data_IF_862008572813
#
_entry.id   IF_862008572813
#
_cell.length_a   1.000
_cell.length_b   1.000
_cell.length_c   1.000
_cell.angle_alpha   90.00
_cell.angle_beta   90.00
_cell.angle_gamma   90.00
#
_symmetry.space_group_name_H-M   'P 1'
#
loop_
_entity.id
_entity.type
_entity.pdbx_description
1 polymer ?
#
# COMPACT_ATOMS: atom_id res chain seq x y z
N UNK A 1 -15.71 19.74 12.46
CA UNK A 1 -14.82 20.73 11.56
C UNK A 1 -14.05 21.62 12.58
N UNK A 2 -14.87 21.93 13.82
CA UNK A 2 -14.22 23.05 14.82
C UNK A 2 -13.24 22.35 15.38
N UNK A 3 -13.56 21.24 15.98
CA UNK A 3 -12.41 20.42 16.48
C UNK A 3 -11.31 20.70 15.53
N UNK A 4 -10.92 20.16 14.48
CA UNK A 4 -9.81 20.04 14.03
C UNK A 4 -9.02 21.74 14.22
N UNK A 5 -10.10 22.77 14.06
CA UNK A 5 -9.36 24.28 14.00
C UNK A 5 -8.75 24.16 15.61
N UNK A 6 -9.49 23.84 16.45
CA UNK A 6 -9.20 24.03 18.27
C UNK A 6 -8.05 23.11 18.57
N UNK A 7 -7.73 21.54 18.13
CA UNK A 7 -7.09 21.39 18.12
C UNK A 7 -5.56 21.72 17.11
N UNK A 8 -5.50 22.08 16.29
CA UNK A 8 -4.71 23.43 15.68
C UNK A 8 -4.24 24.46 16.40
N UNK A 9 -4.70 24.84 17.21
CA UNK A 9 -4.18 25.84 18.38
C UNK A 9 -3.78 26.15 19.31
N UNK A 10 -3.25 24.34 19.89
CA UNK A 10 -2.58 23.62 20.67
C UNK A 10 -3.16 24.43 21.94
N UNK A 11 -4.41 25.13 22.31
CA UNK A 11 -4.78 25.21 23.53
C UNK A 11 -4.49 24.01 24.08
N UNK A 12 -4.55 24.52 25.77
CA UNK A 12 -5.19 23.50 26.58
C UNK A 12 -6.11 23.66 26.69
N UNK A 13 -6.65 22.18 27.96
CA UNK A 13 -8.02 21.82 28.06
C UNK A 13 -8.85 22.88 28.86
N UNK A 14 -8.29 23.87 29.60
CA UNK A 14 -8.83 25.23 30.35
C UNK A 14 -8.51 26.33 29.63
N UNK A 15 -7.76 26.68 28.94
CA UNK A 15 -7.51 28.01 27.91
C UNK A 15 -8.97 28.62 27.23
N UNK A 16 -9.08 29.53 27.43
CA UNK A 16 -10.28 29.96 26.60
C UNK A 16 -9.80 30.22 25.43
N UNK A 17 -10.89 30.01 24.80
CA UNK A 17 -11.39 29.84 22.86
C UNK A 17 -11.78 31.59 23.12
N UNK A 18 -10.74 32.41 21.88
CA UNK A 18 -11.05 33.46 21.74
C UNK A 18 -11.22 34.11 19.89
N UNK A 19 -11.31 35.18 20.04
CA UNK A 19 -11.35 35.73 18.73
C UNK A 19 -12.64 35.01 17.83
N UNK A 20 -11.98 34.73 16.46
CA UNK A 20 -12.53 34.12 15.49
C UNK A 20 -13.48 32.79 15.60
N UNK A 21 -12.95 31.30 16.54
CA UNK A 21 -12.96 30.34 16.78
C UNK A 21 -14.29 30.98 18.02
N UNK A 22 -14.14 31.12 18.96
CA UNK A 22 -15.12 31.67 19.22
C UNK A 22 -16.56 31.93 18.75
N UNK A 23 -16.35 32.85 17.96
CA UNK A 23 -17.62 33.65 16.91
C UNK A 23 -18.15 32.07 16.36
N UNK A 24 -17.37 31.24 15.59
CA UNK A 24 -17.57 30.56 14.98
C UNK A 24 -18.38 29.34 15.47
N UNK A 25 -17.94 28.69 17.19
CA UNK A 25 -18.45 28.22 17.83
C UNK A 25 -19.93 28.90 18.65
N UNK A 26 -20.22 30.06 18.67
CA UNK A 26 -21.54 30.91 19.31
C UNK A 26 -22.24 30.68 17.64
N UNK A 27 -22.19 30.92 16.42
CA UNK A 27 -22.98 31.07 15.31
C UNK A 27 -23.46 29.29 15.04
N UNK A 28 -22.46 28.42 15.08
CA UNK A 28 -22.96 26.87 15.21
C UNK A 28 -23.88 26.58 16.26
N UNK A 29 -23.67 26.65 17.16
CA UNK A 29 -24.42 26.96 18.96
C UNK A 29 -25.83 27.51 18.38
N UNK A 30 -25.73 28.83 17.46
CA UNK A 30 -27.63 29.20 17.26
C UNK A 30 -28.09 28.80 16.02
N UNK A 31 -27.34 28.30 14.95
CA UNK A 31 -27.56 26.97 14.40
C UNK A 31 -28.58 25.73 14.53
N UNK A 32 -27.60 25.77 15.69
CA UNK A 32 -28.23 23.91 16.01
C UNK A 32 -29.74 24.40 16.68
N UNK A 33 -30.12 25.76 17.08
CA UNK A 33 -31.38 25.80 17.33
C UNK A 33 -32.85 25.62 16.14
N UNK A 34 -32.14 25.76 15.12
CA UNK A 34 -32.78 25.23 13.66
C UNK A 34 -33.42 24.03 13.55
N UNK A 35 -32.45 22.98 14.21
CA UNK A 35 -32.77 21.57 14.29
C UNK A 35 -34.32 21.30 15.03
N UNK A 36 -34.83 22.08 16.08
CA UNK A 36 -36.00 21.49 16.68
C UNK A 36 -37.04 21.60 15.22
N UNK A 37 -37.35 21.83 14.55
CA UNK A 37 -38.22 22.10 13.81
C UNK A 37 -37.84 20.40 13.09
N UNK A 38 -36.92 19.61 12.44
CA UNK A 38 -36.62 18.73 12.03
C UNK A 38 -37.87 17.41 12.58
N UNK A 39 -38.94 16.75 11.32
CA UNK A 39 -39.34 15.79 11.48
C UNK A 39 -38.64 14.58 10.81
N UNK A 40 -38.55 13.36 11.23
CA UNK A 40 -38.16 12.21 10.44
C UNK A 40 -38.99 11.39 10.48
N UNK A 41 -39.64 10.99 9.33
CA UNK A 41 -40.38 9.90 9.11
C UNK A 41 -39.97 8.43 9.76
N UNK A 42 -40.59 8.22 10.82
CA UNK A 42 -40.19 6.71 10.81
C UNK A 42 -40.49 5.60 10.06
N UNK A 43 -41.34 5.79 8.98
CA UNK A 43 -41.88 4.48 8.37
C UNK A 43 -40.83 4.49 7.03
N UNK A 44 -40.30 3.64 6.79
CA UNK A 44 -39.14 3.63 5.35
C UNK A 44 -39.78 3.07 3.89
N UNK A 45 -41.31 3.33 3.88
CA UNK A 45 -41.79 2.64 2.70
C UNK A 45 -41.91 1.25 2.43
N UNK A 46 -41.32 0.57 3.29
CA UNK A 46 -41.24 -0.76 2.91
C UNK A 46 -42.53 -1.50 3.12
N UNK A 47 -42.93 -2.52 2.21
CA UNK A 47 -44.01 -3.79 2.82
C UNK A 47 -42.59 -4.81 2.08
N UNK A 48 -43.70 -5.76 2.92
CA UNK A 48 -43.27 -7.68 2.25
C UNK A 48 -43.42 -7.82 0.91
N UNK A 49 -44.03 -7.17 -0.18
CA UNK A 49 -43.86 -7.36 -1.52
C UNK A 49 -42.50 -6.24 -2.20
N UNK A 50 -41.89 -5.52 -1.44
CA UNK A 50 -41.11 -4.67 -1.81
C UNK A 50 -39.23 -5.14 -2.16
N UNK A 51 -39.14 -4.19 -3.22
CA UNK A 51 -37.87 -4.82 -3.20
C UNK A 51 -36.61 -3.72 -2.91
N UNK A 52 -35.77 -3.97 -1.76
CA UNK A 52 -34.88 -3.01 -1.44
C UNK A 52 -33.27 -3.11 -1.52
N UNK A 53 -32.61 -1.88 -1.73
CA UNK A 53 -31.49 -2.06 -1.67
C UNK A 53 -30.48 -0.68 -1.29
N UNK A 54 -29.37 -1.25 -0.57
CA UNK A 54 -28.77 -0.32 0.22
C UNK A 54 -27.26 0.52 -0.99
N UNK A 55 -27.42 1.65 -0.19
CA UNK A 55 -26.65 2.33 -1.54
C UNK A 55 -25.75 3.49 -0.19
N UNK A 56 -24.71 3.74 -0.04
CA UNK A 56 -23.77 3.85 0.09
C UNK A 56 -22.85 5.31 -0.61
N UNK A 57 -22.66 6.27 -0.02
CA UNK A 57 -21.96 7.68 -0.69
C UNK A 57 -20.46 7.54 0.48
N UNK A 58 -19.32 7.66 -0.20
CA UNK A 58 -18.43 8.43 0.04
C UNK A 58 -17.73 9.84 -0.20
N UNK A 59 -17.20 10.56 0.56
CA UNK A 59 -16.80 11.59 0.53
C UNK A 59 -15.34 11.87 1.43
N UNK A 60 -14.66 12.90 0.91
CA UNK A 60 -13.78 13.29 1.97
C UNK A 60 -12.94 14.94 1.49
N UNK A 61 -12.64 15.57 2.43
CA UNK A 61 -11.37 16.65 2.48
C UNK A 61 -10.65 16.80 3.48
N UNK A 62 -9.58 17.81 3.11
CA UNK A 62 -8.75 17.93 4.22
C UNK A 62 -9.03 18.01 5.57
N UNK A 63 -10.42 18.37 6.06
CA UNK A 63 -10.91 18.62 7.47
C UNK A 63 -11.39 17.24 8.09
N UNK A 64 -12.39 16.67 7.28
CA UNK A 64 -13.36 15.28 7.59
C UNK A 64 -13.22 14.43 6.52
N UNK A 65 -13.63 13.45 6.52
CA UNK A 65 -14.34 12.45 5.53
C UNK A 65 -15.79 11.48 5.76
N UNK A 66 -16.57 11.38 5.41
CA UNK A 66 -17.92 11.31 5.74
C UNK A 66 -18.11 10.11 4.79
N UNK A 67 -19.58 9.20 4.95
CA UNK A 67 -20.39 7.99 4.50
C UNK A 67 -21.67 8.43 5.07
N UNK A 68 -22.61 8.27 3.56
CA UNK A 68 -23.91 8.47 3.79
C UNK A 68 -24.78 7.37 3.42
N UNK A 69 -25.83 6.41 4.30
CA UNK A 69 -26.48 5.24 3.38
C UNK A 69 -27.61 5.39 3.04
N UNK A 70 -28.17 5.41 2.41
CA UNK A 70 -29.90 5.64 1.81
C UNK A 70 -30.07 3.89 1.45
N UNK A 71 -31.76 4.02 1.95
CA UNK A 71 -32.38 2.64 1.83
C UNK A 71 -33.43 3.16 0.83
N UNK A 72 -33.29 2.56 -0.75
CA UNK A 72 -33.87 2.22 -1.92
C UNK A 72 -34.98 1.50 -2.03
N UNK A 73 -36.29 1.39 -2.00
CA UNK A 73 -37.47 0.73 -1.61
C UNK A 73 -38.03 0.83 -3.05
N UNK A 74 -38.58 -0.12 -3.73
CA UNK A 74 -39.12 -0.30 -4.41
C UNK A 74 -40.22 -0.91 -4.32
N UNK A 75 -41.41 -0.53 -4.62
CA UNK A 75 -42.87 -1.42 -4.42
C UNK A 75 -43.96 -0.76 -5.37
N UNK A 76 -44.45 -1.88 -6.08
CA UNK A 76 -45.76 -1.62 -7.07
C UNK A 76 -45.57 -0.65 -8.53
N UNK A 77 -43.88 -0.35 -8.46
CA UNK A 77 -43.02 0.38 -9.64
C UNK A 77 -43.15 1.83 -9.38
N UNK A 78 -43.26 2.15 -7.87
CA UNK A 78 -42.80 3.49 -7.09
C UNK A 78 -41.34 2.89 -6.28
N UNK A 79 -40.97 4.34 -6.34
CA UNK A 79 -39.33 4.39 -5.69
C UNK A 79 -39.63 5.43 -4.47
N UNK A 80 -38.78 4.95 -3.27
CA UNK A 80 -38.43 5.75 -2.17
C UNK A 80 -37.07 5.57 -1.66
N UNK A 81 -36.45 6.52 -1.71
CA UNK A 81 -35.11 6.70 -0.95
C UNK A 81 -35.45 7.34 0.65
N UNK A 82 -34.46 6.84 1.25
CA UNK A 82 -34.68 7.41 2.49
C UNK A 82 -33.87 7.05 3.15
N UNK A 83 -33.01 8.69 3.71
CA UNK A 83 -31.70 8.17 4.80
C UNK A 83 -31.82 7.64 5.76
N UNK A 84 -30.42 6.71 5.51
CA UNK A 84 -31.17 5.64 7.14
C UNK A 84 -29.48 6.04 8.40
N UNK A 85 -28.35 6.04 7.44
CA UNK A 85 -27.57 6.33 8.73
C UNK A 85 -26.57 7.50 8.02
N UNK A 86 -25.61 7.99 8.77
CA UNK A 86 -24.38 9.31 7.88
C UNK A 86 -23.26 8.62 9.36
N UNK A 87 -22.33 8.98 8.84
CA UNK A 87 -21.15 8.77 10.05
C UNK A 87 -19.88 10.10 9.05
N UNK A 88 -19.63 10.54 10.03
CA UNK A 88 -18.33 11.63 10.22
C UNK A 88 -17.06 11.56 10.83
N UNK A 89 -15.63 11.47 9.91
CA UNK A 89 -15.14 11.05 10.99
C UNK A 89 -13.62 12.59 10.48
N UNK A 90 -12.89 13.15 11.46
CA UNK A 90 -12.93 14.24 11.20
C UNK A 90 -11.26 13.91 10.78
N UNK A 91 -10.64 14.52 10.02
CA UNK A 91 -9.03 14.22 9.12
C UNK A 91 -8.09 14.57 10.28
N UNK A 92 -7.08 13.57 10.27
CA UNK A 92 -5.87 13.79 11.06
C UNK A 92 -5.36 15.08 11.17
N UNK A 93 -4.49 15.66 12.13
CA UNK A 93 -3.64 16.70 11.98
C UNK A 93 -2.16 16.65 12.14
N UNK A 94 -1.73 15.30 13.02
CA UNK A 94 -0.33 15.25 13.06
C UNK A 94 0.60 14.62 11.47
N UNK A 95 -0.24 13.46 10.91
CA UNK A 95 0.12 13.31 9.65
C UNK A 95 -0.45 13.61 8.58
N UNK A 96 0.58 14.06 7.96
CA UNK A 96 -0.33 14.99 6.19
C UNK A 96 -0.53 13.64 5.78
N UNK A 97 -1.84 13.74 5.69
CA UNK A 97 -2.66 12.59 4.78
C UNK A 97 -2.68 12.99 3.47
N UNK A 98 -2.31 12.37 2.41
CA UNK A 98 -2.96 13.11 1.50
C UNK A 98 -4.42 13.24 0.80
N UNK A 99 -5.15 13.99 0.26
CA UNK A 99 -6.36 13.88 -0.52
C UNK A 99 -6.76 12.78 -1.10
N UNK A 100 -6.05 11.92 -1.76
CA UNK A 100 -6.61 10.80 -2.18
C UNK A 100 -6.57 9.70 -0.87
N UNK A 101 -5.59 9.79 -0.29
CA UNK A 101 -5.48 8.70 0.98
C UNK A 101 -6.46 8.90 1.99
N UNK A 102 -7.28 10.21 2.20
CA UNK A 102 -8.23 10.45 2.92
C UNK A 102 -9.52 10.25 2.11
N UNK A 103 -9.54 10.15 0.75
CA UNK A 103 -10.99 9.72 -0.31
C UNK A 103 -11.05 8.19 -0.11
N UNK A 104 -10.12 7.42 0.08
CA UNK A 104 -10.09 5.89 0.29
C UNK A 104 -10.34 5.70 1.74
N UNK A 105 -10.12 6.42 3.13
CA UNK A 105 -10.62 6.43 4.12
C UNK A 105 -12.02 6.60 4.22
N UNK A 106 -12.53 7.65 3.67
CA UNK A 106 -13.72 7.79 3.19
C UNK A 106 -14.12 6.84 2.85
N UNK A 107 -14.13 5.85 1.89
CA UNK A 107 -14.58 4.41 0.92
C UNK A 107 -14.44 3.45 1.77
N UNK A 108 -13.50 2.84 2.75
CA UNK A 108 -13.47 2.45 3.98
C UNK A 108 -14.91 2.45 5.02
N UNK A 109 -14.59 3.94 5.12
CA UNK A 109 -15.86 4.01 6.33
C UNK A 109 -17.31 4.18 5.33
N UNK A 110 -17.50 3.82 4.61
CA UNK A 110 -18.55 3.90 3.70
C UNK A 110 -18.69 2.35 3.57
N UNK A 111 -18.02 1.40 3.05
CA UNK A 111 -18.05 -0.10 3.30
C UNK A 111 -18.53 -0.39 4.98
N UNK A 112 -17.80 -0.24 5.67
CA UNK A 112 -17.95 -0.14 7.26
C UNK A 112 -19.19 -0.06 7.71
N UNK A 113 -20.01 1.18 7.13
CA UNK A 113 -21.20 1.59 7.46
C UNK A 113 -22.39 0.84 6.91
N UNK A 114 -21.98 0.15 5.49
CA UNK A 114 -23.38 -0.29 4.83
C UNK A 114 -23.31 -1.61 5.14
N UNK A 115 -22.17 -2.74 5.57
CA UNK A 115 -22.08 -3.70 6.17
C UNK A 115 -23.06 -3.95 7.66
N UNK A 116 -22.40 -2.99 8.53
CA UNK A 116 -23.13 -2.44 9.72
C UNK A 116 -25.50 -2.79 9.34
N UNK A 117 -24.71 -1.83 8.49
CA UNK A 117 -26.28 -1.59 8.33
C UNK A 117 -26.94 -2.68 7.61
N UNK A 118 -26.49 -3.00 6.68
CA UNK A 118 -26.93 -4.28 5.74
C UNK A 118 -27.52 -5.02 6.75
N UNK A 119 -26.77 -6.12 8.03
CA UNK A 119 -26.97 -6.47 8.84
C UNK A 119 -28.48 -6.43 9.79
N UNK A 120 -28.34 -5.18 10.05
CA UNK A 120 -29.51 -4.90 10.96
C UNK A 120 -30.58 -4.87 10.34
N UNK A 121 -30.72 -4.53 9.03
CA UNK A 121 -32.07 -4.59 8.21
C UNK A 121 -32.11 -5.75 7.34
N UNK A 122 -31.01 -7.23 7.18
CA UNK A 122 -31.33 -8.19 6.86
C UNK A 122 -31.40 -8.05 5.25
N UNK A 123 -30.63 -7.05 4.26
CA UNK A 123 -30.36 -6.42 3.28
C UNK A 123 -29.04 -7.63 2.71
N UNK A 124 -29.43 -8.17 1.67
CA UNK A 124 -28.26 -9.08 1.06
C UNK A 124 -27.32 -8.43 0.92
N UNK A 125 -25.73 -9.23 0.66
CA UNK A 125 -24.34 -8.26 0.00
C UNK A 125 -24.57 -8.16 -1.57
N UNK A 126 -25.51 -9.15 -2.65
CA UNK A 126 -26.06 -8.18 -3.99
C UNK A 126 -26.79 -7.26 -4.04
N UNK A 127 -27.17 -6.50 -2.97
CA UNK A 127 -28.04 -5.53 -3.33
C UNK A 127 -27.36 -4.20 -2.00
N UNK A 128 -25.69 -4.87 -2.20
CA UNK A 128 -25.13 -3.57 -1.65
C UNK A 128 -24.41 -2.62 -2.75
N UNK A 129 -24.85 -1.15 -2.77
CA UNK A 129 -24.10 -0.38 -3.77
C UNK A 129 -23.16 0.69 -3.19
N UNK A 130 -22.17 1.06 -3.79
CA UNK A 130 -21.37 2.09 -3.19
C UNK A 130 -20.92 3.00 -3.73
N UNK A 131 -20.39 4.45 -3.76
CA UNK A 131 -20.71 5.32 -4.76
C UNK A 131 -19.19 6.68 -4.08
N UNK A 132 -18.74 7.36 -4.70
CA UNK A 132 -17.35 7.98 -4.53
C UNK A 132 -17.34 9.33 -5.75
N UNK A 133 -16.99 10.75 -5.54
CA UNK A 133 -16.52 10.86 -6.49
C UNK A 133 -14.89 11.16 -6.99
N UNK A 134 -14.30 10.46 -5.97
CA UNK A 134 -12.71 10.29 -6.55
C UNK A 134 -12.22 9.53 -7.53
N UNK A 135 -12.47 9.39 -8.32
CA UNK A 135 -11.68 8.62 -9.71
C UNK A 135 -10.48 7.45 -9.39
N UNK A 136 -9.31 8.13 -8.56
CA UNK A 136 -8.16 7.85 -7.39
C UNK A 136 -8.72 6.59 -6.70
N UNK A 137 -9.75 6.76 -6.60
CA UNK A 137 -10.35 5.59 -5.36
C UNK A 137 -10.76 4.18 -6.77
N UNK A 138 -11.87 4.79 -7.06
CA UNK A 138 -12.05 3.71 -7.81
C UNK A 138 -10.68 2.89 -8.95
N UNK A 139 -10.25 3.61 -9.40
CA UNK A 139 -9.23 2.88 -9.99
C UNK A 139 -7.89 2.26 -9.00
N UNK A 140 -7.72 2.41 -7.43
CA UNK A 140 -7.61 1.68 -6.42
C UNK A 140 -8.22 0.59 -6.13
N UNK A 141 -9.24 0.58 -6.56
CA UNK A 141 -10.43 -0.51 -6.31
C UNK A 141 -10.11 -1.75 -7.34
N UNK A 142 -10.05 -1.07 -8.58
CA UNK A 142 -9.97 -1.67 -9.75
C UNK A 142 -8.83 -2.65 -9.83
N UNK A 143 -7.76 -2.36 -9.71
CA UNK A 143 -6.41 -2.90 -9.39
C UNK A 143 -6.12 -3.49 -8.69
N UNK A 144 -7.05 -4.08 -7.29
CA UNK A 144 -7.01 -4.43 -6.41
C UNK A 144 -6.18 -4.46 -5.33
N UNK A 145 -5.76 -5.44 -4.27
CA UNK A 145 -5.26 -5.16 -3.00
C UNK A 145 -3.68 -5.21 -3.33
N UNK A 146 -3.23 -6.25 -4.09
CA UNK A 146 -1.88 -6.64 -4.19
C UNK A 146 -1.20 -5.49 -5.26
N UNK A 147 -1.70 -4.38 -6.08
CA UNK A 147 -0.99 -3.35 -6.39
C UNK A 147 -0.39 -2.24 -5.68
N UNK A 148 -0.89 -1.77 -4.38
CA UNK A 148 -0.98 -0.56 -4.22
C UNK A 148 -0.02 -1.53 -2.92
N UNK A 149 0.62 0.01 -2.07
CA UNK A 149 1.10 -0.13 -1.21
C UNK A 149 0.82 -0.02 -0.11
N UNK A 150 1.41 -0.85 1.44
CA UNK A 150 0.13 -1.29 2.48
C UNK A 150 -0.67 -0.27 3.19
N UNK A 151 -0.46 0.85 3.02
CA UNK A 151 -1.84 1.69 3.06
C UNK A 151 -3.39 1.35 2.57
N UNK A 152 -2.93 1.67 1.40
CA UNK A 152 -4.04 1.95 0.05
C UNK A 152 -4.45 0.55 -0.03
N UNK A 153 -3.40 -0.62 0.06
CA UNK A 153 -3.81 -2.23 -0.18
C UNK A 153 -4.60 -2.67 0.75
N UNK A 154 -4.35 -2.28 2.11
CA UNK A 154 -5.39 -2.84 3.39
C UNK A 154 -6.57 -2.33 3.08
N UNK A 155 -6.90 -0.75 3.17
CA UNK A 155 -8.23 -0.47 2.66
C UNK A 155 -9.03 -0.67 1.43
N UNK A 156 -8.22 -1.55 0.30
CA UNK A 156 -9.02 -1.95 -0.86
C UNK A 156 -9.33 -3.45 -0.58
N UNK A 157 -8.50 -4.20 0.56
CA UNK A 157 -8.75 -5.26 0.80
C UNK A 157 -10.19 -4.98 2.20
N UNK A 158 -9.74 -4.25 2.73
CA UNK A 158 -11.33 -4.31 3.74
C UNK A 158 -12.52 -3.91 2.83
N UNK A 159 -12.12 -2.81 2.08
CA UNK A 159 -13.63 -2.41 0.90
C UNK A 159 -13.94 -3.49 0.16
N UNK A 160 -13.35 -4.59 -0.91
CA UNK A 160 -13.56 -5.43 -1.11
C UNK A 160 -13.63 -6.72 -0.65
N UNK A 161 -13.44 -6.64 0.20
CA UNK A 161 -14.15 -8.00 0.98
C UNK A 161 -15.69 -7.37 1.79
N UNK A 162 -15.72 -6.20 1.69
CA UNK A 162 -17.18 -5.93 1.55
C UNK A 162 -18.57 -5.74 0.64
N UNK A 163 -18.03 -4.94 -0.09
CA UNK A 163 -18.64 -4.31 -1.38
C UNK A 163 -17.88 -5.05 -3.30
N UNK A 164 -18.09 -5.72 -3.64
CA UNK A 164 -17.48 -6.23 -4.96
C UNK A 164 -17.06 -4.74 -5.77
N UNK A 165 -16.34 -4.61 -6.36
CA UNK A 165 -16.04 -3.82 -7.31
C UNK A 165 -16.78 -3.25 -8.44
N UNK A 166 -17.85 -4.63 -8.75
CA UNK A 166 -18.53 -4.27 -9.65
C UNK A 166 -20.15 -3.49 -9.14
N UNK A 167 -19.92 -3.39 -7.78
CA UNK A 167 -20.85 -2.37 -7.16
C UNK A 167 -20.52 -0.79 -6.85
N UNK A 168 -19.39 -0.70 -6.80
CA UNK A 168 -18.90 0.83 -6.91
C UNK A 168 -18.85 1.63 -8.20
N UNK A 169 -19.60 2.77 -7.66
CA UNK A 169 -20.07 3.66 -9.26
C UNK A 169 -19.19 4.90 -8.64
N UNK A 170 -19.43 5.73 -9.94
CA UNK A 170 -18.86 6.94 -9.65
C UNK A 170 -19.92 8.03 -9.37
N UNK A 171 -20.04 9.37 -8.35
CA UNK A 171 -21.32 9.74 -8.54
C UNK A 171 -20.39 11.36 -9.04
N UNK A 172 -20.72 12.36 -9.56
CA UNK A 172 -20.13 13.35 -9.59
C UNK A 172 -20.56 14.02 -8.33
N UNK A 173 -19.76 15.17 -7.87
CA UNK A 173 -19.22 15.98 -6.13
C UNK A 173 -20.48 16.99 -6.43
N UNK A 174 -21.11 17.60 -7.21
CA UNK A 174 -22.30 18.44 -7.12
C UNK A 174 -23.08 17.51 -6.83
N UNK A 175 -23.81 16.47 -6.84
CA UNK A 175 -24.27 15.36 -6.27
C UNK A 175 -23.98 14.42 -5.79
N UNK A 176 -23.09 13.95 -5.05
CA UNK A 176 -22.61 13.34 -3.46
C UNK A 176 -22.93 14.04 -2.65
N UNK A 177 -24.27 13.31 -1.79
CA UNK A 177 -24.41 13.63 -0.40
C UNK A 177 -23.90 13.31 0.50
N UNK A 178 -22.85 12.64 0.40
CA UNK A 178 -21.76 12.51 1.20
C UNK A 178 -21.00 13.88 1.20
N UNK A 179 -20.66 14.46 0.56
CA UNK A 179 -20.03 16.27 0.69
C UNK A 179 -20.50 16.96 1.78
N UNK A 180 -22.06 16.85 1.88
CA UNK A 180 -22.74 17.54 3.44
C UNK A 180 -22.19 16.95 4.55
N UNK A 181 -21.93 15.47 4.53
CA UNK A 181 -20.97 14.95 5.65
C UNK A 181 -19.86 15.19 6.22
N UNK A 182 -18.62 15.68 5.46
CA UNK A 182 -17.72 15.86 4.96
C UNK A 182 -16.82 17.07 5.52
N UNK A 183 -18.43 17.92 4.68
CA UNK A 183 -17.79 19.46 4.77
C UNK A 183 -18.83 20.45 5.59
N UNK A 184 -20.03 19.82 6.29
CA UNK A 184 -20.72 20.29 7.12
C UNK A 184 -21.88 20.77 6.53
N UNK A 185 -23.04 21.22 7.22
CA UNK A 185 -24.41 21.63 6.87
C UNK A 185 -24.59 22.80 7.99
N UNK A 186 -25.45 23.65 8.09
CA UNK A 186 -25.87 24.71 8.50
C UNK A 186 -26.89 23.80 9.51
N UNK A 187 -27.26 24.14 10.38
CA UNK A 187 -28.81 23.71 10.81
C UNK A 187 -30.29 23.90 10.15
N UNK A 188 -30.13 25.24 9.57
CA UNK A 188 -30.84 26.26 8.76
C UNK A 188 -31.13 25.38 7.18
N UNK A 189 -29.86 25.06 6.80
CA UNK A 189 -29.43 24.67 5.41
C UNK A 189 -30.07 23.31 5.58
N UNK A 190 -29.91 22.08 6.47
CA UNK A 190 -30.15 20.94 6.56
C UNK A 190 -31.91 20.77 6.55
N UNK A 191 -32.64 21.37 6.77
CA UNK A 191 -34.12 21.19 7.09
C UNK A 191 -34.57 20.90 6.01
N UNK A 192 -34.16 21.40 4.57
CA UNK A 192 -35.21 21.69 3.25
C UNK A 192 -33.53 20.93 2.33
N UNK A 193 -32.67 20.52 2.82
CA UNK A 193 -31.47 20.21 1.56
C UNK A 193 -31.94 18.74 1.12
N UNK A 194 -32.82 18.93 -0.24
CA UNK A 194 -33.09 17.30 -0.57
C UNK A 194 -32.06 16.71 -0.50
N UNK A 195 -31.38 16.98 -1.36
CA UNK A 195 -29.56 15.82 -1.69
C UNK A 195 -29.46 15.02 -0.40
N UNK A 196 -29.48 15.78 0.47
CA UNK A 196 -29.28 14.90 2.02
C UNK A 196 -30.17 14.50 2.33
N UNK A 197 -31.73 14.64 2.27
CA UNK A 197 -32.73 13.52 2.58
C UNK A 197 -32.93 12.86 1.42
N UNK A 198 -32.71 12.80 0.50
CA UNK A 198 -33.59 12.30 -0.79
C UNK A 198 -32.35 11.64 -1.27
N UNK A 199 -31.26 11.71 -1.54
CA UNK A 199 -30.30 11.37 -2.40
C UNK A 199 -30.32 12.17 -3.82
N UNK A 200 -29.07 11.87 -4.56
CA UNK A 200 -29.45 12.15 -6.04
C UNK A 200 -30.62 11.81 -6.82
N UNK A 201 -30.84 12.56 -7.38
CA UNK A 201 -32.44 12.17 -8.66
C UNK A 201 -32.50 11.01 -8.73
N UNK A 202 -31.55 10.51 -9.60
CA UNK A 202 -31.48 9.08 -10.64
C UNK A 202 -31.59 8.29 -9.34
N UNK A 203 -31.14 8.01 -7.88
CA UNK A 203 -31.92 6.97 -6.90
C UNK A 203 -33.24 6.82 -7.09
N UNK A 204 -33.71 7.65 -7.64
CA UNK A 204 -35.52 7.48 -7.20
C UNK A 204 -36.00 7.19 -8.81
N UNK A 205 -35.03 7.04 -9.68
CA UNK A 205 -35.48 6.48 -11.25
C UNK A 205 -35.83 4.67 -10.90
N UNK A 206 -36.75 4.22 -11.62
CA UNK A 206 -37.30 2.81 -11.79
C UNK A 206 -36.18 2.14 -12.02
N UNK A 207 -35.45 2.15 -13.61
CA UNK A 207 -34.77 1.53 -13.99
C UNK A 207 -33.05 2.42 -13.81
N UNK A 208 -32.03 1.84 -12.86
CA UNK A 208 -31.14 2.82 -12.86
C UNK A 208 -30.01 1.87 -13.53
N UNK A 209 -29.31 2.03 -14.77
CA UNK A 209 -28.33 2.25 -15.32
C UNK A 209 -27.16 2.01 -14.49
N UNK A 210 -26.74 1.09 -13.84
CA UNK A 210 -25.53 1.28 -13.47
C UNK A 210 -24.24 1.02 -13.99
N UNK A 211 -24.06 2.03 -14.50
CA UNK A 211 -22.89 1.57 -15.76
C UNK A 211 -21.42 1.22 -14.86
N UNK A 212 -21.04 0.15 -15.07
CA UNK A 212 -19.28 0.11 -14.65
C UNK A 212 -18.60 0.85 -15.79
N UNK A 213 -17.89 2.24 -14.63
CA UNK A 213 -17.05 3.13 -15.65
C UNK A 213 -16.19 2.47 -16.09
N UNK A 214 -15.66 2.56 -16.98
CA UNK A 214 -13.94 1.93 -17.54
C UNK A 214 -13.36 3.67 -16.94
N UNK A 215 -12.54 3.55 -15.72
CA UNK A 215 -11.93 4.47 -15.32
C UNK A 215 -10.61 4.15 -15.40
N UNK A 216 -9.55 5.02 -16.23
CA UNK A 216 -8.46 4.77 -16.36
C UNK A 216 -7.58 4.57 -15.02
N UNK A 217 -6.47 3.90 -15.37
CA UNK A 217 -5.37 3.16 -14.71
C UNK A 217 -4.42 4.22 -13.74
N UNK A 218 -4.24 4.29 -12.18
CA UNK A 218 -3.42 5.31 -11.64
C UNK A 218 -2.30 4.71 -11.51
N UNK A 219 -0.72 5.71 -11.66
CA UNK A 219 0.25 4.79 -10.78
C UNK A 219 0.39 5.64 -9.48
N UNK A 220 -0.65 6.37 -8.80
CA UNK A 220 -0.57 6.49 -7.30
C UNK A 220 -0.78 5.66 -6.37
N UNK A 221 0.55 6.02 -5.38
CA UNK A 221 0.59 4.58 -4.34
C UNK A 221 0.78 3.08 -4.88
N UNK A 222 1.39 3.19 -6.33
CA UNK A 222 1.35 1.92 -6.88
C UNK A 222 2.62 1.31 -5.96
N UNK A 223 3.10 -0.07 -5.38
CA UNK A 223 3.55 -1.02 -4.83
C UNK A 223 4.61 -1.41 -5.60
N UNK A 224 6.03 -0.55 -5.62
CA UNK A 224 7.21 -1.07 -5.49
C UNK A 224 7.50 -2.53 -5.63
N UNK A 225 7.32 -3.28 -7.17
CA UNK A 225 6.90 -4.87 -7.13
C UNK A 225 8.32 -5.28 -7.54
N UNK A 226 8.89 -5.46 -6.35
CA UNK A 226 10.49 -6.03 -5.81
C UNK A 226 10.76 -7.68 -7.10
N UNK A 227 10.99 -7.69 -8.06
CA UNK A 227 11.40 -8.90 -8.81
C UNK A 227 12.13 -9.78 -8.02
N UNK A 228 12.31 -10.93 -7.43
CA UNK A 228 13.10 -11.62 -6.88
C UNK A 228 13.64 -12.87 -7.99
N UNK A 229 15.13 -12.38 -8.57
CA UNK A 229 15.56 -13.68 -9.25
C UNK A 229 16.20 -14.64 -8.43
N UNK A 230 15.99 -16.01 -8.72
CA UNK A 230 16.42 -17.34 -8.33
C UNK A 230 18.03 -17.21 -9.11
N UNK A 231 18.82 -16.93 -8.31
CA UNK A 231 19.90 -18.05 -9.24
C UNK A 231 21.10 -19.45 -8.45
N UNK A 232 20.84 -20.57 -9.18
CA UNK A 232 21.27 -21.59 -9.28
C UNK A 232 22.57 -21.26 -9.89
N UNK A 233 23.52 -21.41 -8.85
CA UNK A 233 24.92 -21.39 -8.69
C UNK A 233 24.99 -23.30 -8.79
N UNK A 234 25.90 -23.21 -10.18
CA UNK A 234 26.57 -24.66 -10.01
C UNK A 234 27.73 -24.22 -9.49
N UNK A 235 28.36 -24.06 -8.12
CA UNK A 235 29.47 -24.09 -8.26
C UNK A 235 29.82 -24.73 -6.61
N UNK A 236 31.01 -25.28 -5.86
CA UNK A 236 31.49 -25.58 -4.94
C UNK A 236 31.76 -24.20 -3.96
N UNK A 237 30.53 -24.55 -2.51
CA UNK A 237 30.29 -23.04 -2.02
C UNK A 237 31.59 -22.66 -1.27
N UNK A 238 32.17 -21.47 -0.80
CA UNK A 238 33.29 -21.13 -0.87
C UNK A 238 34.14 -21.74 0.29
N UNK A 239 33.74 -23.12 0.95
CA UNK A 239 34.58 -23.91 1.73
C UNK A 239 35.38 -24.85 0.89
N UNK A 240 34.74 -24.78 0.17
CA UNK A 240 36.50 -25.58 -0.85
C UNK A 240 37.36 -24.45 -1.12
N UNK A 241 37.41 -23.56 -0.78
CA UNK A 241 38.55 -22.80 -0.78
C UNK A 241 39.42 -23.18 -0.08
N UNK A 242 39.18 -23.12 0.88
CA UNK A 242 39.97 -23.60 2.59
C UNK A 242 39.80 -24.96 2.36
N UNK A 243 41.25 -25.98 2.57
CA UNK A 243 41.60 -26.88 2.16
C UNK A 243 41.14 -27.87 4.30
N UNK A 244 40.41 -27.15 4.89
CA UNK A 244 40.23 -27.99 6.30
C UNK A 244 39.36 -26.28 6.68
N UNK A 245 38.19 -26.88 7.58
CA UNK A 245 37.15 -26.30 8.55
C UNK A 245 38.45 -25.37 9.39
N UNK A 246 39.82 -25.73 9.73
CA UNK A 246 40.34 -24.90 11.18
C UNK A 246 41.13 -23.74 10.05
N UNK A 247 41.54 -24.24 8.45
CA UNK A 247 41.90 -22.76 7.85
C UNK A 247 40.47 -21.39 7.71
N UNK A 248 39.00 -22.23 7.49
CA UNK A 248 38.11 -20.77 7.60
C UNK A 248 37.77 -19.82 8.56
N UNK A 249 38.12 -21.22 10.20
CA UNK A 249 37.81 -20.13 11.64
C UNK A 249 38.94 -19.31 11.94
N UNK A 250 40.38 -19.85 11.39
CA UNK A 250 41.38 -18.95 11.51
C UNK A 250 41.03 -17.17 10.53
N UNK A 251 40.31 -17.67 9.21
CA UNK A 251 40.25 -16.25 8.67
C UNK A 251 38.91 -15.27 9.29
N UNK A 252 37.64 -15.88 9.93
CA UNK A 252 36.82 -15.47 10.54
C UNK A 252 37.33 -14.88 11.98
N UNK A 253 38.32 -15.89 12.43
CA UNK A 253 39.01 -14.88 13.49
C UNK A 253 39.75 -14.00 13.57
N UNK A 254 40.80 -13.95 12.55
CA UNK A 254 41.20 -12.66 11.66
C UNK A 254 40.74 -11.38 11.72
N UNK A 255 39.20 -11.61 10.93
CA UNK A 255 38.93 -10.45 10.65
C UNK A 255 37.42 -10.16 11.33
N UNK A 256 37.37 -10.79 12.19
CA UNK A 256 35.73 -10.58 12.80
C UNK A 256 36.47 -11.13 14.44
N UNK A 257 37.25 -10.63 14.79
CA UNK A 257 38.07 -11.29 16.54
C UNK A 257 37.30 -10.50 17.39
N UNK A 258 36.72 -9.42 17.23
CA UNK A 258 36.18 -8.99 18.67
C UNK A 258 34.30 -9.47 18.04
N UNK A 259 33.71 -9.25 17.37
CA UNK A 259 32.39 -9.72 17.01
C UNK A 259 32.66 -11.08 17.71
N UNK A 260 33.89 -12.19 17.17
CA UNK A 260 33.27 -13.84 17.79
C UNK A 260 33.24 -13.38 19.17
N UNK A 261 34.16 -12.57 19.90
CA UNK A 261 34.77 -12.48 21.23
C UNK A 261 33.52 -12.32 21.68
N UNK A 262 32.74 -11.44 21.69
CA UNK A 262 31.60 -10.66 22.15
C UNK A 262 30.38 -11.59 21.67
N UNK A 263 30.13 -12.47 21.17
CA UNK A 263 29.39 -13.39 20.45
C UNK A 263 28.77 -14.38 21.83
N UNK A 264 30.84 -15.08 22.04
CA UNK A 264 31.02 -16.09 22.46
C UNK A 264 30.70 -15.87 24.34
N UNK A 265 31.16 -14.81 24.20
CA UNK A 265 30.84 -13.99 25.94
C UNK A 265 29.96 -13.50 26.29
N UNK A 266 28.70 -13.07 25.47
CA UNK A 266 27.72 -12.72 26.21
C UNK A 266 26.61 -12.88 25.06
N UNK A 267 26.55 -13.14 24.04
CA UNK A 267 25.58 -13.68 22.88
C UNK A 267 25.20 -12.51 22.06
N UNK A 268 25.75 -11.56 21.84
CA UNK A 268 25.60 -10.16 21.20
C UNK A 268 26.56 -9.42 20.60
N UNK A 269 26.64 -8.29 19.90
CA UNK A 269 27.84 -7.47 19.38
C UNK A 269 27.11 -6.21 19.86
N UNK A 270 27.97 -5.40 19.96
CA UNK A 270 27.95 -3.95 20.65
C UNK A 270 27.41 -3.21 19.32
N UNK A 271 26.83 -2.08 19.74
CA UNK A 271 26.11 -0.77 18.56
C UNK A 271 26.83 -0.45 17.47
N UNK A 272 28.22 -0.31 17.83
CA UNK A 272 29.55 0.00 16.63
C UNK A 272 29.73 -1.43 15.84
N UNK A 273 29.40 -2.34 16.11
CA UNK A 273 29.82 -3.28 14.92
C UNK A 273 29.14 -3.63 13.85
N UNK A 274 29.26 -3.38 12.38
CA UNK A 274 29.03 -3.51 11.53
C UNK A 274 28.10 -4.93 11.11
N UNK A 275 28.06 -5.63 11.84
CA UNK A 275 27.72 -6.58 11.94
C UNK A 275 26.11 -6.67 12.73
N UNK A 276 25.72 -5.88 13.74
CA UNK A 276 24.86 -5.86 14.77
C UNK A 276 23.46 -6.37 13.95
N UNK A 277 23.31 -5.69 13.05
CA UNK A 277 21.97 -5.24 12.10
C UNK A 277 21.71 -6.61 11.00
N UNK A 278 23.04 -7.75 11.37
CA UNK A 278 22.32 -9.07 10.68
C UNK A 278 22.57 -9.74 11.89
N UNK A 279 21.61 -9.61 12.89
CA UNK A 279 21.55 -11.03 13.81
C UNK A 279 23.13 -11.83 13.99
N UNK A 280 24.00 -11.68 14.33
CA UNK A 280 24.75 -12.21 14.19
C UNK A 280 25.03 -13.74 14.97
N UNK A 281 25.57 -14.58 15.16
CA UNK A 281 25.29 -15.59 15.80
C UNK A 281 26.87 -16.57 15.71
N UNK A 282 27.29 -17.74 16.79
CA UNK A 282 28.59 -18.54 16.21
C UNK A 282 27.67 -19.89 16.69
N UNK A 283 27.79 -20.63 15.27
CA UNK A 283 27.14 -21.80 15.97
C UNK A 283 27.86 -23.04 16.32
N UNK A 284 27.41 -24.06 16.86
CA UNK A 284 28.06 -25.19 17.45
C UNK A 284 29.65 -25.70 16.84
N UNK A 285 29.87 -25.64 15.77
CA UNK A 285 30.89 -25.50 14.84
C UNK A 285 31.72 -24.52 14.85
N UNK A 286 31.71 -23.41 15.93
CA UNK A 286 32.74 -22.08 16.15
C UNK A 286 32.13 -21.26 15.11
N UNK A 287 31.49 -21.66 13.66
CA UNK A 287 30.86 -20.57 12.39
C UNK A 287 30.70 -19.34 12.86
N UNK A 288 31.16 -17.99 12.43
CA UNK A 288 30.20 -16.50 12.23
C UNK A 288 29.44 -16.73 11.61
N UNK A 289 27.92 -16.84 11.63
CA UNK A 289 26.42 -16.19 11.26
C UNK A 289 25.85 -15.36 11.43
N UNK A 290 25.10 -15.03 10.12
CA UNK A 290 23.80 -14.20 10.56
C UNK A 290 22.51 -14.63 10.79
N UNK A 291 21.98 -14.11 11.31
CA UNK A 291 20.49 -14.60 11.74
C UNK A 291 19.20 -13.80 10.68
N UNK A 292 18.09 -14.00 10.91
CA UNK A 292 16.56 -12.68 10.83
C UNK A 292 15.73 -13.38 10.05
N UNK A 293 15.32 -12.74 8.94
CA UNK A 293 14.11 -13.25 8.04
C UNK A 293 14.15 -14.48 7.31
N UNK A 294 15.71 -14.50 7.19
CA UNK A 294 16.02 -16.38 6.56
C UNK A 294 16.22 -17.31 7.21
N UNK A 295 15.39 -17.44 8.15
CA UNK A 295 15.40 -18.21 9.17
C UNK A 295 13.86 -18.49 9.25
N UNK A 296 13.30 -17.99 8.56
CA UNK A 296 11.66 -18.55 8.43
C UNK A 296 11.53 -18.93 7.00
N UNK A 297 12.65 -19.37 6.20
CA UNK A 297 13.15 -19.90 4.90
C UNK A 297 12.73 -21.74 5.31
N UNK A 298 11.98 -22.49 4.02
CA UNK A 298 11.89 -23.51 3.74
C UNK A 298 13.32 -24.42 3.52
N UNK A 299 14.13 -23.75 3.63
CA UNK A 299 15.64 -24.23 2.71
C UNK A 299 16.71 -24.74 4.04
N UNK A 300 17.09 -25.38 3.46
CA UNK A 300 18.95 -26.27 4.57
C UNK A 300 19.35 -25.63 4.70
N UNK A 301 19.30 -25.57 6.26
CA UNK A 301 20.49 -24.82 7.34
C UNK A 301 21.26 -23.96 6.86
N UNK A 302 22.69 -24.44 5.68
CA UNK A 302 23.58 -24.11 5.26
C UNK A 302 23.29 -22.81 4.07
N UNK A 303 21.89 -23.08 3.57
CA UNK A 303 21.20 -22.42 2.61
C UNK A 303 20.76 -21.36 2.82
N UNK A 304 20.35 -21.15 4.48
CA UNK A 304 19.66 -20.14 4.88
C UNK A 304 20.79 -19.05 5.17
N UNK A 305 22.38 -19.23 5.22
CA UNK A 305 23.05 -18.22 5.39
C UNK A 305 23.77 -17.69 4.36
N UNK A 306 23.18 -17.74 3.26
CA UNK A 306 24.88 -17.07 2.24
C UNK A 306 24.78 -15.54 2.11
N UNK A 307 25.59 -15.36 2.01
CA UNK A 307 25.95 -13.86 2.65
C UNK A 307 25.96 -12.79 1.01
N UNK A 308 25.77 -13.42 -0.03
CA UNK A 308 25.81 -12.16 -1.07
C UNK A 308 24.59 -11.75 -2.45
N UNK A 309 24.05 -10.38 -2.16
CA UNK A 309 23.66 -10.48 -3.72
C UNK A 309 24.12 -8.85 -3.23
N UNK A 310 25.17 -8.26 -4.76
CA UNK A 310 25.34 -7.39 -4.41
C UNK A 310 25.00 -6.27 -6.10
N UNK A 311 24.50 -4.67 -5.45
CA UNK A 311 24.01 -4.03 -6.51
C UNK A 311 24.37 -4.20 -8.18
N UNK A 312 25.63 -4.73 -8.68
CA UNK A 312 25.73 -4.45 -9.79
C UNK A 312 25.48 -5.65 -10.78
N UNK A 313 25.13 -6.78 -9.64
CA UNK A 313 24.60 -7.64 -10.51
C UNK A 313 23.16 -7.45 -10.99
N UNK A 314 22.54 -6.83 -10.02
CA UNK A 314 21.18 -6.55 -10.15
C UNK A 314 20.75 -5.35 -11.69
N UNK A 315 21.73 -4.50 -11.62
CA UNK A 315 22.28 -2.96 -12.92
C UNK A 315 22.31 -4.45 -14.10
N UNK A 316 22.73 -5.28 -14.27
CA UNK A 316 23.75 -5.78 -15.44
C UNK A 316 22.08 -6.72 -16.07
N UNK A 317 21.14 -7.11 -14.86
CA UNK A 317 19.77 -8.06 -15.44
C UNK A 317 19.21 -7.22 -15.80
N UNK A 318 18.83 -5.94 -15.29
CA UNK A 318 17.77 -4.87 -16.06
C UNK A 318 18.23 -4.58 -17.77
N UNK A 319 19.85 -4.47 -17.81
CA UNK A 319 20.30 -4.00 -18.87
C UNK A 319 19.68 -4.98 -20.25
N UNK A 320 20.39 -5.98 -19.84
CA UNK A 320 20.07 -7.51 -20.51
C UNK A 320 18.76 -7.75 -21.67
N UNK A 321 17.40 -7.38 -19.82
CA UNK A 321 16.51 -8.13 -20.12
C UNK A 321 15.92 -6.49 -21.22
N UNK A 322 16.33 -5.49 -21.14
CA UNK A 322 15.65 -4.36 -21.99
C UNK A 322 15.96 -4.71 -23.48
N UNK A 323 17.38 -5.35 -23.39
CA UNK A 323 17.95 -5.17 -24.73
C UNK A 323 17.36 -6.56 -25.76
N UNK A 324 17.15 -7.64 -24.67
CA UNK A 324 16.44 -8.77 -24.87
C UNK A 324 14.93 -8.92 -25.99
N UNK A 325 14.15 -7.89 -25.43
CA UNK A 325 12.82 -7.44 -25.93
C UNK A 325 12.78 -6.75 -27.32
N UNK A 326 14.31 -5.20 -26.96
CA UNK A 326 13.47 -4.58 -28.17
C UNK A 326 14.28 -5.14 -29.33
N UNK A 327 15.40 -6.00 -29.07
CA UNK A 327 15.74 -6.45 -30.40
C UNK A 327 14.76 -7.54 -31.38
N UNK A 328 13.95 -7.98 -30.06
CA UNK A 328 12.73 -8.31 -30.89
C UNK A 328 11.74 -7.78 -31.80
N UNK A 329 11.85 -6.41 -31.72
CA UNK A 329 10.63 -5.55 -31.67
C UNK A 329 9.63 -5.55 -30.41
N UNK A 330 9.69 -6.04 -29.38
CA UNK A 330 8.50 -5.77 -28.58
C UNK A 330 8.91 -5.07 -27.70
N UNK A 331 7.99 -3.52 -27.64
CA UNK A 331 8.05 -2.82 -26.78
C UNK A 331 8.14 -3.10 -25.76
N UNK A 332 9.87 -2.28 -24.94
CA UNK A 332 9.63 -1.85 -23.55
C UNK A 332 9.31 -0.57 -22.97
N UNK A 333 7.83 -0.66 -22.58
CA UNK A 333 7.25 0.45 -21.81
C UNK A 333 8.11 0.53 -20.70
N UNK A 334 8.48 -0.14 -19.62
CA UNK A 334 9.10 0.04 -18.45
C UNK A 334 9.91 -0.61 -17.63
N UNK A 335 10.70 -1.10 -17.28
CA UNK A 335 11.60 -2.07 -16.55
C UNK A 335 12.57 -1.31 -15.03
N UNK A 336 12.00 -2.11 -13.95
CA UNK A 336 12.28 -1.52 -12.79
C UNK A 336 13.49 -2.10 -11.96
N UNK A 337 14.21 -1.83 -10.97
CA UNK A 337 15.24 -1.97 -10.26
C UNK A 337 14.78 -2.27 -9.18
N UNK A 338 14.68 -2.93 -7.68
CA UNK A 338 14.43 -2.62 -6.74
C UNK A 338 16.15 -2.20 -5.98
N UNK A 339 16.55 -0.82 -6.43
CA UNK A 339 18.01 -0.68 -5.68
C UNK A 339 18.14 0.19 -4.48
N UNK A 340 16.84 -0.39 -3.66
CA UNK A 340 16.70 0.59 -2.27
C UNK A 340 18.26 0.03 -1.00
N UNK A 341 19.09 -0.41 -1.92
CA UNK A 341 20.75 -0.73 -1.21
C UNK A 341 21.79 -0.43 -2.17
N UNK A 342 21.72 -0.03 -3.42
CA UNK A 342 23.36 0.43 -3.84
C UNK A 342 22.85 1.74 -4.84
N UNK A 343 24.04 2.92 -5.10
CA UNK A 343 24.18 3.35 -5.98
C UNK A 343 24.80 2.93 -6.89
N UNK A 344 24.64 4.12 -8.08
CA UNK A 344 25.49 4.55 -8.99
C UNK A 344 25.68 3.56 -10.64
N UNK A 345 24.66 4.16 -11.39
CA UNK A 345 25.91 3.95 -13.06
C UNK A 345 27.10 3.55 -13.11
N UNK A 346 28.10 2.38 -13.53
CA UNK A 346 29.78 2.42 -13.56
C UNK A 346 29.85 1.17 -14.75
N UNK A 347 30.37 1.67 -15.87
CA UNK A 347 31.57 0.97 -17.05
C UNK A 347 31.77 -0.36 -16.71
N UNK A 348 31.71 -1.69 -17.23
CA UNK A 348 32.50 -2.41 -17.07
C UNK A 348 34.42 -2.41 -16.81
N UNK A 349 34.19 -1.59 -18.53
CA UNK A 349 35.64 -1.40 -18.65
C UNK A 349 36.39 -0.20 -17.78
N UNK A 350 35.08 0.72 -17.51
CA UNK A 350 35.68 1.68 -16.78
C UNK A 350 36.42 1.15 -15.26
N UNK A 351 35.68 0.28 -14.60
CA UNK A 351 36.02 -0.41 -13.24
C UNK A 351 36.69 -1.71 -13.04
N UNK A 352 37.21 -2.02 -14.43
CA UNK A 352 38.41 -2.91 -14.75
C UNK A 352 39.19 -2.13 -15.14
N UNK A 353 39.63 -1.36 -15.90
CA UNK A 353 40.41 -0.24 -15.92
C UNK A 353 40.63 0.41 -14.46
N UNK A 354 39.48 1.10 -13.41
CA UNK A 354 39.74 1.29 -12.22
C UNK A 354 40.51 0.49 -11.53
N UNK A 355 40.32 -0.61 -11.90
CA UNK A 355 40.71 -1.74 -10.33
C UNK A 355 42.02 -2.11 -10.61
N UNK A 356 42.56 -2.05 -12.30
CA UNK A 356 43.76 -2.41 -12.40
C UNK A 356 45.03 -0.83 -12.45
N UNK A 357 44.16 0.29 -12.28
CA UNK A 357 44.95 1.31 -12.24
C UNK A 357 45.34 2.06 -10.76
N UNK A 358 43.78 1.85 -10.15
CA UNK A 358 43.90 2.91 -8.69
C UNK A 358 43.59 1.83 -7.55
N UNK A 359 43.76 0.39 -7.60
CA UNK A 359 43.82 -0.38 -6.13
C UNK A 359 45.14 -1.37 -6.45
N UNK A 360 45.59 -1.11 -5.25
CA UNK A 360 46.98 -2.55 -5.13
C UNK A 360 46.60 -3.65 -4.95
N UNK A 361 45.27 -4.38 -5.62
CA UNK A 361 45.12 -5.71 -5.81
C UNK A 361 45.75 -6.15 -7.18
N UNK A 362 46.27 -7.48 -6.81
CA UNK A 362 46.62 -7.72 -7.73
C UNK A 362 46.64 -8.44 -9.20
N UNK A 363 47.04 -8.50 -10.20
CA UNK A 363 46.95 -8.23 -11.75
C UNK A 363 45.95 -9.75 -11.73
N UNK A 364 46.76 -10.98 -11.05
CA UNK A 364 46.27 -11.96 -10.98
C UNK A 364 44.37 -12.39 -10.63
N UNK A 365 44.17 -11.50 -9.22
CA UNK A 365 43.28 -11.66 -8.63
C UNK A 365 41.77 -10.48 -9.92
N UNK A 366 42.47 -9.56 -10.42
CA UNK A 366 41.97 -9.20 -11.11
C UNK A 366 41.33 -9.87 -12.48
N UNK A 367 42.21 -10.60 -13.25
CA UNK A 367 41.61 -11.53 -14.23
C UNK A 367 41.24 -12.55 -13.69
N UNK A 368 40.72 -13.51 -12.62
CA UNK A 368 40.56 -14.01 -12.03
C UNK A 368 38.65 -13.80 -12.01
N UNK A 369 38.82 -12.45 -11.27
CA UNK A 369 37.72 -12.14 -11.34
C UNK A 369 36.62 -11.70 -12.72
N UNK A 370 37.58 -11.21 -13.67
CA UNK A 370 37.12 -11.13 -15.18
C UNK A 370 36.53 -12.55 -15.86
N UNK A 371 37.63 -13.47 -15.47
CA UNK A 371 37.17 -15.20 -15.82
C UNK A 371 36.13 -15.04 -15.20
N UNK A 372 35.69 -15.27 -13.75
CA UNK A 372 34.20 -15.73 -13.71
C UNK A 372 33.27 -14.72 -14.03
N UNK A 373 33.21 -13.71 -13.89
CA UNK A 373 32.31 -12.96 -14.67
C UNK A 373 31.81 -13.29 -16.20
N UNK A 374 32.86 -13.40 -16.89
CA UNK A 374 32.62 -14.11 -18.35
C UNK A 374 31.97 -15.48 -18.52
N UNK A 375 32.28 -15.96 -17.59
CA UNK A 375 31.94 -17.51 -17.51
C UNK A 375 30.67 -18.25 -16.77
N UNK A 376 29.30 -17.24 -16.69
CA UNK A 376 28.15 -17.05 -16.05
C UNK A 376 27.36 -17.79 -16.40
N UNK A 377 26.41 -18.56 -16.05
CA UNK A 377 25.26 -19.08 -16.74
C UNK A 377 23.91 -18.53 -15.17
N UNK A 378 22.94 -17.65 -16.18
CA UNK A 378 22.20 -17.01 -15.71
C UNK A 378 20.31 -18.04 -15.97
N UNK A 379 19.06 -17.49 -15.11
CA UNK A 379 17.94 -18.04 -15.40
C UNK A 379 16.82 -16.97 -14.90
N UNK A 380 15.46 -16.89 -15.13
CA UNK A 380 14.92 -15.98 -14.73
C UNK A 380 13.52 -17.07 -14.38
N UNK A 381 13.35 -16.26 -13.37
CA UNK A 381 12.25 -17.70 -12.08
C UNK A 381 11.41 -16.74 -12.67
N UNK A 382 9.85 -17.06 -12.74
CA UNK A 382 8.01 -16.35 -13.31
C UNK A 382 7.54 -17.57 -13.04
N UNK A 383 6.18 -17.57 -11.97
CA UNK A 383 5.23 -17.96 -11.45
C UNK A 383 5.69 -19.43 -10.91
N UNK A 384 6.70 -19.74 -10.06
CA UNK A 384 7.26 -21.48 -9.98
C UNK A 384 8.14 -21.74 -11.05
N UNK A 385 7.97 -21.01 -12.58
CA UNK A 385 8.67 -21.65 -13.79
C UNK A 385 9.99 -21.04 -13.69
N UNK A 386 11.23 -21.84 -13.75
CA UNK A 386 12.70 -21.34 -14.43
C UNK A 386 12.72 -21.24 -16.10
N UNK A 387 12.97 -20.19 -16.73
CA UNK A 387 13.39 -20.17 -17.90
C UNK A 387 14.76 -20.96 -18.45
N UNK A 388 15.07 -20.53 -19.83
CA UNK A 388 16.10 -21.32 -20.26
C UNK A 388 17.34 -20.96 -19.77
N UNK A 389 18.94 -21.18 -19.67
CA UNK A 389 19.68 -20.54 -19.00
C UNK A 389 20.43 -19.93 -20.26
N UNK A 390 20.60 -18.84 -19.89
CA UNK A 390 21.64 -17.46 -20.79
C UNK A 390 23.14 -17.59 -20.11
N UNK A 391 23.98 -16.65 -20.58
CA UNK A 391 25.00 -16.24 -20.61
C UNK A 391 25.11 -14.61 -20.69
N UNK A 392 25.99 -13.84 -19.96
CA UNK A 392 25.56 -12.60 -19.95
C UNK A 392 26.50 -12.61 -20.89
N UNK A 393 27.30 -11.63 -22.50
CA UNK A 393 27.83 -11.30 -23.07
C UNK A 393 28.25 -10.21 -22.88
N UNK A 394 29.45 -10.03 -21.71
CA UNK A 394 30.22 -8.89 -22.26
C UNK A 394 31.02 -8.22 -23.31
N UNK A 395 30.50 -7.05 -22.97
CA UNK A 395 30.96 -6.43 -24.38
C UNK A 395 32.54 -6.74 -24.38
#
# INVERSE_FOLDING_TARGET
>A
MIMQKLWKTGLDWDEPVNGVLLLEWKRYRENLAHIKGLSIPRWLHYSNASSIELHVFADASQVAYGAVVYLRVVDRDQVYVNLITSKTKVAPIEKQVSIPRLEICGAALAAKLILETSQVLCVPDNKLFAWTDSTIVLAWLKGGPSMWNTFVSNRVSDILNTVDYEHWGHVSTDINPADCASRGLQGSELLNHSLWWNGPAWLSDLNMNTCVPNYEDTHEEERTRSLTALYNTEQEFIWTKYSSLSQMLRVQAIEFNEDIKQLKSHGYVLKRSKLRNLCPFVDNNGILRVGGRIQKSEMAYDTQHQPHLSTETAILCLKHTVQYYTSRKTPVYACFLDLSKAFDLVSYDCLWRRLSQNTDLPKDIIDILKYWYNNQYNYVKSAGVLSDAYRLECG
#
